data_IF_184242694996
#
_entry.id   IF_184242694996
#
_cell.length_a   1.000
_cell.length_b   1.000
_cell.length_c   1.000
_cell.angle_alpha   90.00
_cell.angle_beta   90.00
_cell.angle_gamma   90.00
#
_symmetry.space_group_name_H-M   'P 1'
#
loop_
_entity.id
_entity.type
_entity.pdbx_description
1 polymer ?
#
# COMPACT_ATOMS: atom_id res chain seq x y z
N UNK A 1 -28.75 -18.88 47.38
CA UNK A 1 -27.23 -18.85 47.64
C UNK A 1 -26.66 -18.56 46.71
N UNK A 2 -26.49 -20.31 46.40
CA UNK A 2 -25.89 -20.60 45.38
C UNK A 2 -26.03 -20.06 43.80
N UNK A 3 -27.86 -19.76 43.72
CA UNK A 3 -28.34 -19.36 42.33
C UNK A 3 -27.90 -18.01 42.21
N UNK A 4 -27.92 -16.88 43.24
CA UNK A 4 -27.03 -15.46 42.76
C UNK A 4 -25.42 -15.53 42.37
N UNK A 5 -24.74 -16.53 42.66
CA UNK A 5 -23.68 -16.77 42.83
C UNK A 5 -23.25 -16.91 41.34
N UNK A 6 -23.87 -18.27 41.21
CA UNK A 6 -23.94 -18.90 39.87
C UNK A 6 -24.23 -17.77 38.27
N UNK A 7 -25.30 -16.55 38.69
CA UNK A 7 -25.90 -15.68 38.27
C UNK A 7 -24.60 -14.30 37.93
N UNK A 8 -24.20 -14.18 38.42
CA UNK A 8 -22.66 -13.71 38.76
C UNK A 8 -21.55 -13.83 37.92
N UNK A 9 -21.31 -15.16 38.30
CA UNK A 9 -20.03 -15.52 37.56
C UNK A 9 -20.96 -15.64 35.79
N UNK A 10 -22.16 -16.31 35.28
CA UNK A 10 -22.42 -16.16 34.33
C UNK A 10 -22.58 -15.26 33.58
N UNK A 11 -22.54 -13.73 34.06
CA UNK A 11 -22.41 -12.67 33.56
C UNK A 11 -21.28 -12.17 33.11
N UNK A 12 -20.10 -12.24 34.44
CA UNK A 12 -18.87 -12.40 34.36
C UNK A 12 -18.37 -13.45 32.78
N UNK A 13 -18.54 -14.06 32.46
CA UNK A 13 -18.09 -14.62 31.54
C UNK A 13 -18.45 -14.68 30.39
N UNK A 14 -19.95 -13.74 30.16
CA UNK A 14 -20.02 -13.95 28.86
C UNK A 14 -19.54 -12.47 28.80
N UNK A 15 -19.57 -11.79 29.43
CA UNK A 15 -18.90 -10.13 29.41
C UNK A 15 -17.46 -10.48 28.92
N UNK A 16 -16.34 -11.87 29.20
CA UNK A 16 -15.14 -11.73 29.28
C UNK A 16 -15.00 -12.72 27.28
N UNK A 17 -16.34 -13.64 27.35
CA UNK A 17 -16.51 -13.93 25.70
C UNK A 17 -16.59 -12.78 24.87
N UNK A 18 -17.60 -11.64 25.39
CA UNK A 18 -17.97 -10.64 24.16
C UNK A 18 -16.54 -10.11 24.24
N UNK A 19 -15.98 -9.46 25.25
CA UNK A 19 -14.83 -8.91 24.71
C UNK A 19 -13.61 -9.49 24.16
N UNK A 20 -13.45 -10.92 24.06
CA UNK A 20 -12.23 -11.91 23.10
C UNK A 20 -12.92 -11.80 22.24
N UNK A 21 -14.29 -12.17 21.34
CA UNK A 21 -14.28 -11.70 19.95
C UNK A 21 -14.45 -10.60 19.51
N UNK A 22 -14.64 -9.45 20.04
CA UNK A 22 -14.74 -7.80 19.80
C UNK A 22 -13.08 -8.10 19.79
N UNK A 23 -11.92 -7.88 20.48
CA UNK A 23 -10.67 -8.04 20.60
C UNK A 23 -9.66 -9.03 19.32
N UNK A 24 -10.41 -9.97 19.19
CA UNK A 24 -10.58 -11.23 17.87
C UNK A 24 -10.59 -10.19 16.47
N UNK A 25 -12.15 -10.09 16.35
CA UNK A 25 -12.12 -8.72 15.53
C UNK A 25 -11.57 -8.25 14.62
N UNK A 26 -11.49 -6.96 15.74
CA UNK A 26 -10.45 -5.85 15.64
C UNK A 26 -9.03 -6.27 15.33
N UNK A 27 -8.47 -7.46 15.77
CA UNK A 27 -7.18 -7.85 15.83
C UNK A 27 -7.09 -8.24 14.08
N UNK A 28 -7.81 -9.50 13.54
CA UNK A 28 -8.01 -10.29 12.15
C UNK A 28 -8.82 -8.82 11.44
N UNK A 29 -9.14 -7.41 11.61
CA UNK A 29 -9.47 -6.62 10.86
C UNK A 29 -8.87 -5.53 10.35
N UNK A 30 -7.78 -5.48 11.27
CA UNK A 30 -6.48 -5.00 10.75
C UNK A 30 -5.63 -5.57 9.82
N UNK A 31 -5.60 -7.06 9.69
CA UNK A 31 -4.69 -7.69 9.06
C UNK A 31 -5.65 -8.11 7.41
N UNK A 32 -6.60 -8.01 7.14
CA UNK A 32 -7.00 -7.68 6.20
C UNK A 32 -7.11 -6.41 5.26
N UNK A 33 -5.72 -6.26 4.92
CA UNK A 33 -5.28 -5.30 3.95
C UNK A 33 -6.02 -5.85 2.90
N UNK A 34 -7.66 -4.57 2.17
CA UNK A 34 -7.50 -4.93 0.74
C UNK A 34 -7.02 -4.77 0.08
N UNK A 35 -6.75 -5.70 -1.27
CA UNK A 35 -5.24 -5.29 -2.29
C UNK A 35 -6.22 -4.85 -3.05
N UNK A 36 -6.10 -3.53 -3.26
CA UNK A 36 -6.56 -2.49 -4.01
C UNK A 36 -6.02 -2.15 -4.94
N UNK A 37 -4.60 -3.00 -5.38
CA UNK A 37 -4.52 -3.04 -6.89
C UNK A 37 -4.46 -3.60 -8.08
N UNK A 38 -4.62 -2.58 -8.92
CA UNK A 38 -5.99 -2.60 -9.75
C UNK A 38 -5.23 -4.21 -10.62
N UNK A 39 -6.38 -4.57 -11.05
CA UNK A 39 -6.29 -5.90 -12.19
C UNK A 39 -6.14 -5.29 -13.32
N UNK A 40 -4.82 -5.60 -13.96
CA UNK A 40 -3.75 -5.29 -15.17
C UNK A 40 -4.36 -6.51 -15.96
N UNK A 41 -5.23 -6.48 -17.15
CA UNK A 41 -5.95 -6.98 -18.29
C UNK A 41 -5.23 -6.85 -19.67
N UNK A 42 -4.52 -5.77 -19.91
CA UNK A 42 -3.46 -6.23 -21.00
C UNK A 42 -2.02 -6.05 -20.53
N UNK A 43 -1.74 -7.53 -20.01
CA UNK A 43 0.31 -7.32 -19.77
C UNK A 43 1.37 -6.84 -20.59
N UNK A 44 1.40 -6.72 -21.90
CA UNK A 44 1.71 -6.40 -23.04
C UNK A 44 1.95 -5.12 -22.53
N UNK A 45 1.00 -4.40 -22.37
CA UNK A 45 0.74 -2.98 -23.07
C UNK A 45 1.35 -1.99 -21.65
N UNK A 46 1.26 -2.72 -20.82
CA UNK A 46 1.17 -2.54 -18.92
C UNK A 46 3.02 -2.87 -19.27
N UNK A 47 3.65 -3.44 -19.88
CA UNK A 47 5.48 -3.88 -19.22
C UNK A 47 5.78 -2.44 -20.38
N UNK A 48 4.94 -2.19 -21.21
CA UNK A 48 5.36 -1.33 -22.18
C UNK A 48 5.52 0.04 -21.47
N UNK A 49 4.37 0.11 -20.77
CA UNK A 49 4.21 1.55 -20.18
C UNK A 49 5.36 1.86 -19.26
N UNK A 50 5.39 0.64 -18.16
CA UNK A 50 5.99 0.78 -16.70
C UNK A 50 7.40 0.78 -17.56
N UNK A 51 7.98 0.26 -18.96
CA UNK A 51 9.34 0.78 -18.91
C UNK A 51 9.93 1.79 -19.71
N UNK A 52 8.38 2.43 -20.24
CA UNK A 52 8.63 3.76 -20.63
C UNK A 52 8.71 4.99 -19.61
N UNK A 53 8.11 4.86 -18.03
CA UNK A 53 8.34 5.11 -17.17
C UNK A 53 9.47 5.17 -16.32
N UNK A 54 10.20 4.55 -16.59
CA UNK A 54 11.59 3.69 -15.96
C UNK A 54 12.65 4.58 -16.85
N UNK A 55 12.37 4.36 -17.95
CA UNK A 55 13.12 5.40 -19.02
C UNK A 55 13.35 6.96 -18.46
N UNK A 56 11.89 7.22 -18.29
CA UNK A 56 12.50 8.63 -18.66
C UNK A 56 12.41 9.07 -16.52
N UNK A 57 11.96 8.26 -15.96
CA UNK A 57 12.60 8.30 -14.45
C UNK A 57 14.03 8.48 -14.45
N UNK A 58 14.88 7.61 -14.82
CA UNK A 58 16.03 7.61 -14.64
C UNK A 58 16.54 8.76 -16.15
N UNK A 59 16.03 9.37 -16.68
CA UNK A 59 16.43 10.74 -17.56
C UNK A 59 16.76 11.74 -16.29
N UNK A 60 15.89 11.45 -15.37
CA UNK A 60 15.57 12.59 -14.37
C UNK A 60 16.64 12.85 -13.81
N UNK A 61 16.83 11.17 -13.00
CA UNK A 61 17.59 11.27 -11.89
C UNK A 61 18.72 9.76 -12.42
N UNK A 62 19.26 10.22 -12.31
CA UNK A 62 20.57 8.91 -12.46
C UNK A 62 20.74 8.22 -11.33
N UNK A 63 20.43 6.66 -11.52
CA UNK A 63 20.74 5.96 -10.20
C UNK A 63 20.10 4.88 -10.56
N UNK A 64 20.33 3.86 -9.22
CA UNK A 64 19.31 2.88 -9.18
C UNK A 64 17.91 3.16 -8.80
N UNK A 65 16.96 2.19 -9.79
CA UNK A 65 15.76 1.74 -9.40
C UNK A 65 15.68 0.79 -8.12
N UNK A 66 14.95 1.44 -7.13
CA UNK A 66 14.94 0.41 -5.97
C UNK A 66 13.05 0.18 -5.51
N UNK A 67 13.03 0.89 -6.45
CA UNK A 67 11.00 0.23 -6.18
C UNK A 67 10.25 0.84 -7.18
N UNK A 68 9.46 0.42 -7.11
CA UNK A 68 8.38 0.39 -8.36
C UNK A 68 7.00 0.07 -7.55
N UNK A 69 6.07 0.81 -7.55
CA UNK A 69 4.62 0.99 -7.67
C UNK A 69 3.83 1.26 -8.59
N UNK A 70 2.24 0.42 -8.32
CA UNK A 70 1.52 1.07 -9.39
C UNK A 70 0.90 1.43 -8.47
N UNK A 71 -0.09 2.81 -8.55
CA UNK A 71 -0.83 3.38 -7.97
C UNK A 71 -2.07 4.07 -9.08
N UNK A 72 -3.37 4.24 -8.50
CA UNK A 72 -3.96 5.19 -8.77
C UNK A 72 -4.25 6.40 -8.59
N UNK A 73 -4.46 7.04 -9.10
CA UNK A 73 -4.78 8.69 -8.37
C UNK A 73 -5.79 9.58 -9.69
N UNK A 74 -6.44 9.91 -8.81
CA UNK A 74 -8.00 10.73 -10.01
C UNK A 74 -8.25 9.92 -10.86
N UNK A 75 -8.26 8.09 -10.80
CA UNK A 75 -9.14 7.62 -12.21
C UNK A 75 -7.89 6.89 -12.71
N UNK A 76 -6.17 7.26 -13.18
CA UNK A 76 -5.51 7.70 -13.71
C UNK A 76 -4.19 6.45 -13.31
N UNK A 77 -3.59 5.63 -14.02
CA UNK A 77 -2.25 4.56 -13.77
C UNK A 77 -1.24 5.46 -13.69
N UNK A 78 -0.72 5.40 -12.11
CA UNK A 78 0.55 5.86 -12.43
C UNK A 78 1.46 4.83 -11.80
N UNK A 79 2.41 5.03 -11.87
CA UNK A 79 3.93 4.30 -11.46
C UNK A 79 4.58 5.43 -10.23
N UNK A 80 4.71 4.98 -9.06
CA UNK A 80 5.81 5.39 -8.20
C UNK A 80 6.96 4.94 -7.97
N UNK A 81 8.15 5.92 -8.43
CA UNK A 81 9.44 5.09 -8.61
C UNK A 81 10.31 5.50 -8.10
N UNK A 82 10.89 4.80 -7.14
CA UNK A 82 12.03 5.17 -6.19
C UNK A 82 13.86 5.05 -6.36
N UNK A 83 13.88 5.96 -6.96
CA UNK A 83 15.65 6.04 -7.40
C UNK A 83 16.48 6.33 -6.27
N UNK A 84 17.69 5.39 -6.14
CA UNK A 84 18.33 6.01 -5.36
C UNK A 84 19.98 6.17 -6.04
N UNK A 85 20.46 7.65 -6.03
CA UNK A 85 21.49 8.21 -6.51
C UNK A 85 22.42 7.83 -6.10
N UNK A 86 23.54 8.32 -6.59
CA UNK A 86 25.44 7.60 -6.23
C UNK A 86 25.72 8.36 -4.95
N UNK A 87 24.71 9.48 -4.38
CA UNK A 87 25.12 10.29 -3.08
C UNK A 87 24.38 9.39 -2.38
N UNK A 88 23.18 8.36 -2.45
CA UNK A 88 22.63 7.43 -1.37
C UNK A 88 21.62 8.22 -1.24
N UNK A 89 21.21 9.29 -2.07
CA UNK A 89 19.43 10.07 -1.66
C UNK A 89 19.01 9.55 -2.66
N UNK A 90 17.41 9.37 -1.93
CA UNK A 90 16.16 8.41 -2.25
C UNK A 90 15.26 9.76 -3.01
N UNK A 91 14.81 9.72 -4.82
CA UNK A 91 14.46 10.73 -5.25
C UNK A 91 12.89 9.58 -5.17
N UNK A 92 11.69 10.15 -5.28
CA UNK A 92 10.44 9.44 -5.43
C UNK A 92 9.64 10.42 -7.11
N UNK A 93 9.82 9.83 -8.22
CA UNK A 93 9.20 10.36 -9.22
C UNK A 93 8.08 9.33 -9.53
N UNK A 94 7.15 10.02 -9.75
CA UNK A 94 5.34 9.81 -10.11
C UNK A 94 5.43 10.08 -11.71
N UNK A 95 4.96 9.15 -11.88
CA UNK A 95 5.34 9.08 -13.71
C UNK A 95 3.68 8.26 -14.13
N UNK A 96 2.93 9.14 -15.06
CA UNK A 96 1.59 8.91 -15.62
C UNK A 96 1.70 7.42 -16.55
N UNK A 97 1.07 6.79 -16.30
CA UNK A 97 1.34 5.06 -17.21
C UNK A 97 0.98 5.58 -18.71
N UNK A 98 0.06 6.24 -18.67
CA UNK A 98 -0.32 6.34 -20.59
C UNK A 98 0.22 7.42 -21.07
N UNK A 99 0.90 8.59 -20.53
CA UNK A 99 1.59 9.32 -21.33
C UNK A 99 2.96 9.48 -21.25
N UNK A 100 3.41 8.33 -20.08
CA UNK A 100 4.94 8.76 -19.96
C UNK A 100 5.55 9.77 -19.32
N UNK A 101 4.14 10.68 -18.69
CA UNK A 101 4.96 12.27 -18.80
C UNK A 101 5.24 12.09 -17.14
N UNK A 102 6.01 13.09 -16.15
CA UNK A 102 6.35 13.02 -14.81
C UNK A 102 5.50 13.76 -14.28
N UNK A 103 4.98 13.47 -13.11
CA UNK A 103 3.75 14.32 -12.77
C UNK A 103 4.46 15.06 -11.57
N UNK A 104 5.02 14.15 -10.78
CA UNK A 104 5.84 14.43 -9.46
C UNK A 104 7.10 14.24 -9.36
N UNK A 105 8.16 14.89 -9.04
CA UNK A 105 9.47 14.45 -8.74
C UNK A 105 10.24 15.19 -7.64
N UNK A 106 10.24 14.61 -6.35
CA UNK A 106 10.78 14.89 -5.20
C UNK A 106 12.04 13.97 -4.68
N UNK A 107 12.96 14.49 -4.11
CA UNK A 107 13.79 14.52 -2.94
C UNK A 107 13.04 13.85 -1.54
N UNK A 108 12.98 12.39 -1.49
CA UNK A 108 12.72 11.75 -0.18
C UNK A 108 13.85 12.04 0.93
N UNK A 109 12.95 12.89 1.66
CA UNK A 109 13.90 13.60 3.18
C UNK A 109 13.62 12.76 4.42
N UNK A 110 13.48 11.41 3.94
CA UNK A 110 13.37 11.12 5.41
C UNK A 110 14.71 11.02 6.24
#
# INVERSE_FOLDING_TARGET
MKEKILKKYLALIAAILVAVLVGVVLFFGKTYKHDDRPIISDIKKHNEMMAGCMKTALSKHNGAIVEIEMEKEDGRPIFDIDIQDSDGKHWEIECDAETGQVVEDNLDRD
#
